data_IF_715062243458
#
_entry.id   IF_715062243458
#
_cell.length_a   1.000
_cell.length_b   1.000
_cell.length_c   1.000
_cell.angle_alpha   90.00
_cell.angle_beta   90.00
_cell.angle_gamma   90.00
#
_symmetry.space_group_name_H-M   'P 1'
#
loop_
_entity.id
_entity.type
_entity.pdbx_description
1 polymer ?
#
# COMPACT_ATOMS: atom_id res chain seq x y z
N UNK A 1 -18.29 13.62 9.73
CA UNK A 1 -17.36 14.47 8.61
C UNK A 1 -17.16 15.63 8.72
N UNK A 2 -15.82 15.64 8.28
CA UNK A 2 -15.28 17.17 8.35
C UNK A 2 -14.33 17.54 7.69
N UNK A 3 -13.79 18.85 6.75
CA UNK A 3 -13.19 18.93 6.26
C UNK A 3 -12.11 20.39 6.72
N UNK A 4 -10.79 20.12 7.15
CA UNK A 4 -9.99 21.05 7.77
C UNK A 4 -8.75 21.42 6.53
N UNK A 5 -8.53 22.57 5.98
CA UNK A 5 -7.73 22.94 5.23
C UNK A 5 -6.10 24.23 5.57
N UNK A 6 -5.45 24.15 5.50
CA UNK A 6 -3.90 24.39 6.22
C UNK A 6 -3.64 25.34 5.08
N UNK A 7 -2.86 26.36 5.75
CA UNK A 7 -1.87 27.36 4.90
C UNK A 7 -0.49 27.18 6.19
N UNK A 8 -0.19 26.28 6.76
CA UNK A 8 0.89 25.96 7.82
C UNK A 8 1.72 25.12 7.14
N UNK A 9 1.75 25.05 5.85
CA UNK A 9 3.28 23.71 5.06
C UNK A 9 3.66 24.62 4.17
N UNK A 10 3.52 25.98 4.49
CA UNK A 10 4.08 27.21 3.34
C UNK A 10 5.63 26.81 2.98
N UNK A 11 6.36 26.49 4.04
CA UNK A 11 7.79 25.93 3.99
C UNK A 11 8.31 24.80 3.77
N UNK A 12 7.33 23.63 3.75
CA UNK A 12 7.67 22.37 4.42
C UNK A 12 7.63 21.73 5.22
N UNK A 13 7.14 22.59 6.22
CA UNK A 13 7.91 22.55 7.72
C UNK A 13 6.03 21.94 8.38
N UNK A 14 5.08 22.02 7.68
CA UNK A 14 3.49 21.84 8.34
C UNK A 14 3.56 20.08 7.81
N UNK A 15 2.47 20.32 8.68
CA UNK A 15 1.56 18.63 8.71
C UNK A 15 0.04 18.89 8.89
N UNK A 16 -0.59 18.48 7.70
CA UNK A 16 -2.19 18.12 7.64
C UNK A 16 -2.29 17.30 9.12
N UNK A 17 -1.29 16.19 9.33
CA UNK A 17 -2.17 15.41 10.97
C UNK A 17 -2.36 16.32 11.97
N UNK A 18 -1.80 17.92 12.21
CA UNK A 18 -1.27 18.62 13.11
C UNK A 18 -3.10 19.49 12.67
N UNK A 19 -3.62 19.38 11.83
CA UNK A 19 -4.31 20.61 11.66
C UNK A 19 -5.99 20.36 12.08
N UNK A 20 -6.03 21.53 12.77
CA UNK A 20 -7.22 21.98 13.50
C UNK A 20 -8.43 23.33 13.15
N UNK A 21 -9.47 23.46 14.02
CA UNK A 21 -10.35 24.67 13.69
C UNK A 21 -9.78 25.59 13.94
N UNK A 22 -8.77 25.51 14.96
CA UNK A 22 -7.69 26.81 15.55
C UNK A 22 -6.79 27.33 14.78
N UNK A 23 -6.21 26.45 13.62
CA UNK A 23 -5.10 26.82 12.92
C UNK A 23 -5.08 26.53 11.23
N UNK A 24 -6.16 25.80 11.23
CA UNK A 24 -7.18 25.59 9.92
C UNK A 24 -8.00 26.88 9.65
N UNK A 25 -8.71 26.13 8.31
CA UNK A 25 -10.06 26.77 8.29
C UNK A 25 -10.98 25.32 8.38
N UNK A 26 -12.05 25.54 8.56
CA UNK A 26 -12.73 24.79 8.73
C UNK A 26 -13.61 24.32 7.75
N UNK A 27 -14.08 23.89 7.02
CA UNK A 27 -14.92 23.56 6.00
C UNK A 27 -16.36 23.11 5.89
N UNK A 28 -17.64 23.57 6.27
CA UNK A 28 -18.61 22.79 6.54
C UNK A 28 -19.50 22.60 4.83
N UNK A 29 -19.68 21.67 4.96
CA UNK A 29 -20.46 21.59 3.06
C UNK A 29 -19.19 21.69 1.95
N UNK A 30 -19.70 21.87 0.88
CA UNK A 30 -19.41 22.05 -0.58
C UNK A 30 -18.75 24.03 -0.49
N UNK A 31 -17.46 24.10 -0.63
CA UNK A 31 -16.58 24.90 -0.62
C UNK A 31 -15.96 25.34 -2.18
N UNK A 32 -15.56 26.73 -2.87
CA UNK A 32 -15.38 26.83 -3.82
C UNK A 32 -14.59 28.32 -3.92
N UNK A 33 -13.35 27.76 -3.72
CA UNK A 33 -12.64 29.13 -4.99
C UNK A 33 -11.78 29.09 -5.76
N UNK A 34 -10.89 30.60 -6.28
CA UNK A 34 -10.03 30.30 -7.68
C UNK A 34 -8.85 29.44 -7.35
N UNK A 35 -8.54 28.77 -5.95
CA UNK A 35 -7.29 27.89 -5.71
C UNK A 35 -7.99 26.37 -5.14
N UNK A 36 -9.09 26.16 -4.96
CA UNK A 36 -9.64 25.14 -3.97
C UNK A 36 -11.12 24.80 -4.45
N UNK A 37 -11.09 23.23 -4.78
CA UNK A 37 -12.61 22.90 -4.86
C UNK A 37 -12.84 21.93 -3.78
N UNK A 38 -13.76 22.09 -3.07
CA UNK A 38 -14.00 21.33 -1.81
C UNK A 38 -15.60 20.74 -2.21
N UNK A 39 -16.19 19.67 -2.57
CA UNK A 39 -17.59 18.77 -2.30
C UNK A 39 -17.93 17.83 -1.51
N UNK A 40 -18.53 18.22 -0.57
CA UNK A 40 -19.09 16.95 0.25
C UNK A 40 -20.31 16.97 -0.17
N UNK A 41 -20.74 15.69 -0.41
CA UNK A 41 -21.75 15.26 -0.52
C UNK A 41 -22.51 14.33 0.02
N UNK A 42 -23.09 14.74 1.39
CA UNK A 42 -23.58 13.49 2.95
C UNK A 42 -24.52 13.06 2.15
N UNK A 43 -25.48 11.98 2.48
CA UNK A 43 -26.78 11.82 2.10
C UNK A 43 -27.74 12.25 2.80
N UNK A 44 -28.88 13.09 2.56
CA UNK A 44 -29.88 12.78 3.37
C UNK A 44 -31.01 12.31 2.96
N UNK A 45 -31.42 11.49 1.88
CA UNK A 45 -31.81 10.61 1.08
C UNK A 45 -31.68 8.98 0.34
N UNK A 46 -32.17 7.86 0.84
CA UNK A 46 -32.00 6.97 0.59
C UNK A 46 -31.42 6.41 -1.09
N UNK A 47 -30.35 6.37 -1.64
CA UNK A 47 -29.71 6.06 -2.90
C UNK A 47 -28.32 7.12 -3.18
N UNK A 48 -28.31 7.70 -2.12
CA UNK A 48 -27.25 8.97 -2.11
C UNK A 48 -25.40 8.13 -1.64
N UNK A 49 -24.73 8.43 -2.48
CA UNK A 49 -23.23 7.62 -2.34
C UNK A 49 -22.38 9.16 -0.90
N UNK A 50 -21.87 8.63 0.33
CA UNK A 50 -21.58 9.78 1.35
C UNK A 50 -20.10 10.02 0.67
N UNK A 51 -19.85 10.91 -0.42
CA UNK A 51 -18.50 11.60 -0.98
C UNK A 51 -17.96 12.57 -0.50
N UNK A 52 -16.73 12.94 -0.51
CA UNK A 52 -16.05 13.54 -0.66
C UNK A 52 -14.64 14.34 -1.45
N UNK A 53 -14.72 15.42 -1.96
CA UNK A 53 -13.65 15.65 -3.40
C UNK A 53 -13.01 16.70 -2.30
N UNK A 54 -11.80 17.12 -2.60
CA UNK A 54 -10.81 17.87 -2.04
C UNK A 54 -9.77 18.23 -3.29
N UNK A 55 -9.89 18.84 -4.20
CA UNK A 55 -9.38 19.76 -4.71
C UNK A 55 -8.44 20.66 -5.34
N UNK A 56 -7.32 21.17 -5.17
CA UNK A 56 -6.60 22.49 -5.56
C UNK A 56 -5.97 22.38 -7.21
N UNK A 57 -6.24 23.70 -7.81
CA UNK A 57 -6.96 23.94 -9.21
C UNK A 57 -5.51 23.69 -10.16
N UNK A 58 -4.06 23.85 -9.12
CA UNK A 58 -3.00 23.32 -9.66
C UNK A 58 -2.05 22.81 -8.68
N UNK A 59 -1.06 22.19 -8.97
CA UNK A 59 -0.27 21.32 -7.69
C UNK A 59 0.52 22.62 -7.19
N UNK A 60 0.81 23.01 -5.79
CA UNK A 60 1.74 23.78 -5.08
C UNK A 60 0.86 25.06 -5.17
N UNK A 61 -0.21 25.35 -5.32
CA UNK A 61 -1.23 26.50 -5.03
C UNK A 61 -0.13 27.26 -3.61
N UNK A 62 0.06 29.09 -4.09
CA UNK A 62 0.80 29.11 -2.68
C UNK A 62 0.35 29.09 -1.05
N UNK A 63 -0.97 28.92 -1.17
CA UNK A 63 -1.99 28.94 -0.07
C UNK A 63 -2.06 27.92 0.76
N UNK A 64 -2.81 27.17 -0.02
CA UNK A 64 -3.34 26.09 0.42
C UNK A 64 -2.96 24.76 0.40
N UNK A 65 -1.91 24.14 1.21
CA UNK A 65 -1.09 22.83 1.06
C UNK A 65 -1.52 21.78 1.85
N UNK A 66 -2.25 21.66 3.08
CA UNK A 66 -2.34 20.79 3.14
C UNK A 66 -4.35 20.18 3.65
N UNK A 67 -4.53 18.90 3.73
CA UNK A 67 -5.76 18.64 3.51
C UNK A 67 -6.03 17.82 4.68
N UNK A 68 -7.56 18.02 5.69
CA UNK A 68 -7.67 16.70 6.83
C UNK A 68 -8.73 16.69 6.61
N UNK A 69 -9.28 15.35 6.35
CA UNK A 69 -10.30 14.76 6.00
C UNK A 69 -10.53 13.91 7.02
N UNK A 70 -12.11 14.06 7.63
CA UNK A 70 -12.46 13.13 8.99
C UNK A 70 -13.76 12.69 8.94
N UNK A 71 -14.02 11.26 8.94
CA UNK A 71 -15.56 11.13 8.35
C UNK A 71 -15.80 9.87 8.15
N UNK A 72 -16.85 9.42 7.87
CA UNK A 72 -17.12 8.18 7.49
C UNK A 72 -17.99 8.74 5.76
N UNK A 73 -17.11 7.75 5.11
CA UNK A 73 -17.06 8.55 3.51
C UNK A 73 -17.20 7.26 2.58
N UNK A 74 -18.35 7.21 1.61
CA UNK A 74 -17.90 5.80 1.26
C UNK A 74 -16.78 5.74 -0.06
N UNK A 75 -16.74 7.46 -0.32
CA UNK A 75 -15.75 7.62 -1.10
C UNK A 75 -14.75 9.28 -0.96
N UNK A 76 -13.19 9.04 -0.76
CA UNK A 76 -12.71 10.42 -1.18
C UNK A 76 -11.89 10.34 -1.86
N UNK A 77 -11.92 11.72 -2.66
CA UNK A 77 -10.38 11.62 -3.61
C UNK A 77 -9.99 13.32 -3.09
N UNK A 78 -8.89 12.59 -2.93
CA UNK A 78 -7.68 14.38 -2.98
C UNK A 78 -6.85 14.54 -3.77
N UNK A 79 -6.53 15.43 -4.99
CA UNK A 79 -5.99 16.28 -5.99
C UNK A 79 -5.63 17.11 -5.77
N UNK A 80 -3.87 17.07 -5.87
CA UNK A 80 -2.93 18.51 -5.67
C UNK A 80 -2.71 19.35 -4.83
N UNK A 81 -3.23 18.63 -3.84
CA UNK A 81 -2.59 18.93 -2.31
C UNK A 81 -1.40 18.23 -1.44
N UNK A 82 -0.63 18.56 -0.97
CA UNK A 82 0.62 18.08 -0.80
C UNK A 82 0.78 17.51 0.25
N UNK A 83 -0.04 18.28 1.21
CA UNK A 83 0.08 17.31 2.52
C UNK A 83 -1.46 16.56 3.13
N UNK A 84 -1.72 15.67 3.29
CA UNK A 84 -2.70 15.00 3.24
C UNK A 84 -2.88 13.74 4.43
N UNK A 85 -3.95 14.10 4.79
CA UNK A 85 -4.20 13.50 6.33
C UNK A 85 -5.87 12.80 5.92
N UNK A 86 -6.06 11.32 5.66
CA UNK A 86 -7.81 11.16 5.86
C UNK A 86 -7.34 10.21 6.95
N UNK A 87 -9.13 10.44 7.97
CA UNK A 87 -9.21 9.49 8.70
C UNK A 87 -10.92 9.16 8.77
N UNK A 88 -10.83 8.08 7.68
CA UNK A 88 -12.22 7.29 7.58
C UNK A 88 -12.81 6.51 8.20
N UNK A 89 -13.58 6.49 8.35
CA UNK A 89 -14.02 5.14 9.37
C UNK A 89 -15.52 4.79 8.94
N UNK A 90 -15.45 4.36 7.83
CA UNK A 90 -16.54 4.35 6.94
C UNK A 90 -17.19 2.93 7.80
N UNK A 91 -18.84 2.91 8.08
CA UNK A 91 -19.03 1.90 8.66
C UNK A 91 -20.00 1.53 7.31
N UNK A 92 -19.82 1.79 6.39
CA UNK A 92 -19.93 0.96 4.44
C UNK A 92 -19.02 0.03 4.72
N UNK A 93 -19.90 -1.18 4.18
CA UNK A 93 -19.18 -2.70 3.09
C UNK A 93 -17.93 -2.08 2.54
N UNK A 94 -17.85 -1.51 1.88
CA UNK A 94 -16.86 -0.47 0.95
C UNK A 94 -16.81 0.64 1.25
N UNK A 95 -15.52 0.89 0.93
CA UNK A 95 -15.24 2.57 0.89
C UNK A 95 -14.09 2.89 -0.29
N UNK A 96 -13.51 3.89 -0.77
CA UNK A 96 -12.76 3.94 -1.81
C UNK A 96 -12.56 5.13 -1.83
N UNK A 97 -10.91 5.35 -1.77
CA UNK A 97 -10.08 6.40 -0.88
C UNK A 97 -8.34 7.04 -2.25
N UNK A 98 -8.97 7.66 -3.29
CA UNK A 98 -7.90 8.39 -4.14
C UNK A 98 -7.44 9.59 -3.81
N UNK A 99 -5.97 9.31 -3.92
CA UNK A 99 -5.18 10.37 -3.45
C UNK A 99 -4.14 10.55 -5.02
N UNK A 100 -3.86 11.33 -5.50
CA UNK A 100 -3.44 12.51 -6.29
C UNK A 100 -2.83 13.09 -6.10
N UNK A 101 -1.42 13.25 -6.75
CA UNK A 101 -0.17 14.55 -6.86
C UNK A 101 0.07 14.85 -5.79
N UNK A 102 -0.50 14.25 -4.48
CA UNK A 102 0.37 14.57 -2.86
C UNK A 102 1.80 14.64 -2.90
N UNK A 103 2.69 15.27 -1.97
CA UNK A 103 3.81 14.57 -1.12
C UNK A 103 3.93 13.40 -0.30
N UNK A 104 2.50 13.94 1.07
CA UNK A 104 2.80 13.27 2.07
C UNK A 104 1.22 13.06 2.09
N UNK A 105 0.82 11.69 2.66
CA UNK A 105 -0.47 11.04 3.28
C UNK A 105 -0.25 10.38 4.73
N UNK A 106 -1.30 10.75 5.12
CA UNK A 106 -2.02 10.01 6.26
C UNK A 106 -2.69 9.36 6.17
N UNK A 107 -2.87 8.07 5.96
CA UNK A 107 -4.36 7.41 5.66
C UNK A 107 -4.64 6.64 6.22
N UNK A 108 -5.64 6.66 7.16
CA UNK A 108 -6.15 5.53 8.21
C UNK A 108 -7.67 5.28 8.28
N UNK A 109 -7.90 4.16 7.71
CA UNK A 109 -9.31 3.23 7.59
C UNK A 109 -9.33 2.87 8.89
N UNK A 110 -8.64 2.07 9.67
CA UNK A 110 -8.16 1.12 10.95
C UNK A 110 -9.86 1.16 11.87
N UNK A 111 -10.44 1.86 12.02
CA UNK A 111 -11.58 2.23 13.29
C UNK A 111 -12.73 1.68 12.57
N UNK A 112 -13.17 1.39 11.51
CA UNK A 112 -13.74 0.34 10.75
C UNK A 112 -13.80 -1.32 10.48
N UNK A 113 -14.91 -2.40 10.05
CA UNK A 113 -14.75 -3.17 8.99
C UNK A 113 -15.11 -3.30 7.75
N UNK A 114 -14.05 -2.25 7.29
CA UNK A 114 -15.17 -1.98 5.76
C UNK A 114 -13.99 -2.23 5.07
N UNK A 115 -14.12 -2.89 3.96
CA UNK A 115 -12.97 -3.71 2.48
C UNK A 115 -12.62 -2.37 2.21
N UNK A 116 -11.41 -1.34 1.82
CA UNK A 116 -11.37 -0.49 2.11
C UNK A 116 -9.87 -0.25 0.68
N UNK A 117 -10.95 0.47 -0.68
CA UNK A 117 -10.25 0.34 -2.02
C UNK A 117 -9.13 1.70 -1.98
N UNK A 118 -8.14 1.96 -1.70
CA UNK A 118 -7.19 2.74 -1.44
C UNK A 118 -6.22 3.05 -2.91
N UNK A 119 -6.59 4.18 -3.75
CA UNK A 119 -5.37 4.04 -4.56
C UNK A 119 -4.92 5.73 -4.52
N UNK A 120 -3.82 5.48 -4.68
CA UNK A 120 -2.57 6.36 -4.75
C UNK A 120 -1.71 6.83 -6.51
N UNK A 121 -1.95 8.19 -6.85
CA UNK A 121 -0.84 8.30 -7.79
C UNK A 121 -0.02 8.77 -7.30
N UNK A 122 1.41 8.49 -7.44
CA UNK A 122 2.62 8.88 -6.76
C UNK A 122 3.31 9.45 -8.19
N UNK A 123 3.39 10.98 -7.63
CA UNK A 123 4.32 11.84 -8.29
C UNK A 123 5.23 12.51 -7.11
N UNK A 124 6.40 12.25 -7.73
CA UNK A 124 7.97 12.88 -6.93
C UNK A 124 9.05 13.43 -7.77
N UNK A 125 9.78 14.60 -6.82
CA UNK A 125 10.09 15.24 -8.17
C UNK A 125 11.86 15.45 -7.60
N UNK A 126 11.96 14.79 -6.75
CA UNK A 126 13.36 14.73 -6.45
C UNK A 126 13.80 14.13 -5.01
N UNK A 127 15.27 13.52 -4.35
CA UNK A 127 16.08 13.14 -3.27
C UNK A 127 15.66 14.14 -2.47
N UNK A 128 15.95 15.58 -2.72
CA UNK A 128 15.77 16.66 -1.87
C UNK A 128 14.35 16.62 -1.03
N UNK A 129 13.23 16.27 -1.58
CA UNK A 129 12.17 16.53 -0.73
C UNK A 129 10.82 15.54 -1.35
N UNK A 130 11.65 14.66 -0.63
CA UNK A 130 10.38 12.76 -0.19
C UNK A 130 9.50 12.57 -0.49
N UNK A 131 8.59 11.77 -1.23
CA UNK A 131 7.11 11.53 -0.21
C UNK A 131 7.38 10.98 0.81
N UNK A 132 6.16 10.39 1.30
CA UNK A 132 5.98 9.53 2.33
C UNK A 132 4.57 9.76 2.70
N UNK A 133 4.32 8.44 2.35
CA UNK A 133 3.12 7.87 3.00
C UNK A 133 2.75 6.92 4.15
N UNK A 134 1.77 7.12 4.77
CA UNK A 134 1.88 6.03 5.97
C UNK A 134 0.16 5.78 5.77
N UNK A 135 -0.23 4.26 5.52
CA UNK A 135 -1.45 3.77 5.15
C UNK A 135 -1.64 2.55 6.96
N UNK A 136 -2.61 3.14 7.09
CA UNK A 136 -3.21 1.74 8.26
C UNK A 136 -4.21 1.45 7.80
N UNK A 137 -5.12 0.25 7.76
CA UNK A 137 -6.71 0.08 7.01
C UNK A 137 -6.59 -1.09 8.21
N UNK A 138 -8.16 -1.80 8.54
CA UNK A 138 -8.72 -2.05 9.41
C UNK A 138 -8.54 -3.78 9.61
N UNK A 139 -9.99 -3.64 10.27
CA UNK A 139 -10.78 -5.31 9.52
C UNK A 139 -11.32 -4.92 7.95
N UNK A 140 -10.94 -6.48 7.55
CA UNK A 140 -12.17 -6.15 6.25
C UNK A 140 -10.95 -6.76 4.70
N UNK A 141 -11.39 -7.34 3.76
CA UNK A 141 -9.88 -7.50 2.90
C UNK A 141 -9.98 -6.08 2.22
N UNK A 142 -8.75 -5.73 2.41
CA UNK A 142 -8.47 -4.32 1.94
C UNK A 142 -7.57 -4.16 0.33
N UNK A 143 -7.97 -3.18 -0.67
CA UNK A 143 -7.20 -2.93 -1.69
C UNK A 143 -6.26 -1.96 -1.70
N UNK A 144 -4.96 -1.73 -1.30
CA UNK A 144 -3.79 -0.80 -1.93
C UNK A 144 -3.06 -0.74 -3.03
N UNK A 145 -3.31 -0.09 -4.01
CA UNK A 145 -2.79 0.24 -5.15
C UNK A 145 -1.90 1.68 -5.60
N UNK A 146 -0.55 1.34 -5.56
CA UNK A 146 0.29 2.41 -5.96
C UNK A 146 0.95 2.55 -7.33
N UNK A 147 0.62 3.73 -7.73
CA UNK A 147 1.22 3.42 -9.37
C UNK A 147 2.12 4.96 -9.57
N UNK A 148 3.34 4.54 -10.25
CA UNK A 148 3.97 6.00 -10.02
C UNK A 148 3.43 6.68 -11.56
N UNK A 149 3.22 7.84 -11.35
CA UNK A 149 2.78 9.41 -12.04
C UNK A 149 4.23 9.75 -12.57
N UNK A 150 5.37 9.88 -11.62
CA UNK A 150 6.55 10.07 -12.09
C UNK A 150 7.57 10.38 -11.19
N UNK A 151 8.72 9.44 -10.88
CA UNK A 151 9.47 9.78 -9.95
C UNK A 151 9.37 9.03 -8.61
N UNK A 152 8.56 7.73 -8.39
CA UNK A 152 8.14 7.16 -7.26
C UNK A 152 9.22 6.64 -7.08
N UNK A 153 10.10 6.63 -7.43
CA UNK A 153 11.50 5.84 -6.93
C UNK A 153 11.78 6.67 -6.03
N UNK A 154 11.66 7.78 -5.63
CA UNK A 154 11.75 8.41 -4.21
C UNK A 154 11.16 8.85 -3.55
N UNK A 155 10.29 8.00 -3.05
CA UNK A 155 8.86 7.76 -2.01
C UNK A 155 9.60 6.62 -1.24
N UNK A 156 8.49 7.12 0.21
CA UNK A 156 9.19 6.25 1.27
C UNK A 156 7.42 5.75 1.57
N UNK A 157 7.35 4.87 2.05
CA UNK A 157 5.77 4.51 2.81
C UNK A 157 5.78 3.39 3.78
N UNK A 158 5.42 3.26 4.91
CA UNK A 158 5.25 2.24 5.90
C UNK A 158 3.33 1.96 5.97
N UNK A 159 3.39 0.87 5.33
CA UNK A 159 1.81 0.20 5.20
C UNK A 159 1.53 -0.71 5.90
N UNK A 160 0.58 -0.24 6.73
CA UNK A 160 -0.66 -1.90 7.83
C UNK A 160 -1.67 -2.21 7.17
N UNK A 161 -1.72 -3.04 6.59
CA UNK A 161 -2.98 -3.95 6.14
C UNK A 161 -4.04 -4.35 7.19
N UNK A 162 -3.63 -4.52 8.58
CA UNK A 162 -4.50 -4.73 9.26
C UNK A 162 -5.10 -6.29 9.66
N UNK A 163 -6.21 -6.76 9.42
CA UNK A 163 -6.86 -7.73 9.34
C UNK A 163 -7.49 -7.94 8.38
N UNK A 164 -7.91 -9.09 7.45
CA UNK A 164 -8.52 -9.41 6.16
C UNK A 164 -7.68 -10.61 5.39
N UNK A 165 -8.21 -10.66 3.94
CA UNK A 165 -7.52 -11.65 2.59
C UNK A 165 -7.18 -10.17 1.81
N UNK A 166 -5.95 -9.34 2.56
CA UNK A 166 -5.30 -7.73 1.64
C UNK A 166 -4.63 -7.93 0.84
N UNK A 167 -4.83 -7.16 -0.16
CA UNK A 167 -3.62 -6.93 -1.27
C UNK A 167 -3.54 -5.41 -1.36
N UNK A 168 -1.76 -5.52 -1.32
CA UNK A 168 -1.46 -4.21 -1.75
C UNK A 168 -0.61 -4.54 -3.65
N UNK A 169 -0.77 -3.57 -4.46
CA UNK A 169 -0.33 -3.39 -5.41
C UNK A 169 0.39 -2.48 -5.30
N UNK A 170 2.13 -2.32 -5.75
CA UNK A 170 3.50 -1.63 -6.19
C UNK A 170 4.37 -1.67 -7.10
N UNK A 171 3.56 -2.47 -8.39
CA UNK A 171 4.38 -3.50 -9.17
C UNK A 171 4.79 -1.97 -10.44
N UNK A 172 4.06 -1.13 -10.24
CA UNK A 172 4.37 -0.25 -10.96
C UNK A 172 5.14 0.96 -10.51
N UNK A 173 5.16 0.94 -9.24
CA UNK A 173 6.75 2.01 -8.64
C UNK A 173 8.05 1.13 -9.25
N UNK A 174 8.65 2.62 -9.16
CA UNK A 174 10.31 2.62 -9.69
C UNK A 174 10.96 1.99 -8.11
N UNK A 175 11.97 1.14 -8.55
CA UNK A 175 13.34 0.79 -7.18
C UNK A 175 13.45 2.30 -6.70
N UNK A 176 13.56 1.55 -5.14
CA UNK A 176 14.13 2.59 -4.72
C UNK A 176 15.43 3.12 -5.11
N UNK A 177 15.94 4.71 -4.81
CA UNK A 177 17.04 5.59 -4.98
C UNK A 177 17.96 5.19 -4.35
N UNK A 178 18.17 4.42 -3.11
CA UNK A 178 19.05 5.31 -2.06
C UNK A 178 18.81 3.41 -1.21
N UNK A 179 19.72 3.72 -0.04
CA UNK A 179 19.71 2.45 0.61
C UNK A 179 19.36 2.12 2.39
N UNK A 180 18.74 3.28 2.38
CA UNK A 180 18.11 3.54 3.61
C UNK A 180 16.95 4.57 3.50
N UNK A 181 15.67 4.69 2.29
CA UNK A 181 14.50 4.27 1.90
C UNK A 181 13.80 3.66 2.46
N UNK A 182 12.64 3.82 3.51
CA UNK A 182 11.85 3.53 4.37
C UNK A 182 10.95 2.79 3.00
N UNK A 183 10.62 1.75 2.92
CA UNK A 183 9.63 1.34 2.44
C UNK A 183 9.30 -0.20 2.58
N UNK A 184 8.17 0.20 3.48
CA UNK A 184 7.62 -1.31 4.64
C UNK A 184 5.88 -1.33 4.58
N UNK A 185 5.78 -2.89 4.63
CA UNK A 185 4.81 -3.58 4.25
C UNK A 185 4.46 -4.65 4.90
N UNK A 186 2.93 -4.41 5.90
CA UNK A 186 2.98 -5.60 6.56
C UNK A 186 1.56 -5.81 6.13
N UNK A 187 1.50 -7.12 6.05
CA UNK A 187 0.08 -7.83 5.53
C UNK A 187 -0.89 -7.99 6.72
N UNK A 188 -0.41 -8.15 7.32
CA UNK A 188 -1.59 -8.38 8.77
C UNK A 188 -1.55 -9.82 8.78
N UNK A 189 -2.86 -9.58 9.78
CA UNK A 189 -3.96 -11.28 9.29
C UNK A 189 -4.58 -11.43 8.41
N UNK A 190 -3.78 -12.92 7.69
CA UNK A 190 -4.63 -13.09 6.89
C UNK A 190 -4.22 -13.92 5.51
N UNK A 191 -4.85 -14.13 4.54
CA UNK A 191 -4.04 -14.93 3.12
C UNK A 191 -3.97 -13.46 2.52
N UNK A 192 -2.65 -12.64 2.75
CA UNK A 192 -2.28 -11.30 1.90
C UNK A 192 -1.66 -11.49 0.85
N UNK A 193 -1.50 -10.24 -0.37
CA UNK A 193 -0.92 -10.82 -1.66
C UNK A 193 -0.40 -9.31 -1.49
N UNK A 194 0.74 -9.56 -2.27
CA UNK A 194 1.90 -8.34 -2.60
C UNK A 194 2.14 -8.82 -4.28
N UNK A 195 1.83 -7.89 -4.43
CA UNK A 195 2.59 -7.42 -6.24
C UNK A 195 3.84 -6.44 -6.13
N UNK A 196 4.69 -7.19 -6.06
CA UNK A 196 5.90 -5.89 -6.27
C UNK A 196 6.60 -5.70 -7.41
N UNK A 197 6.94 -4.45 -7.58
CA UNK A 197 8.65 -4.26 -8.16
C UNK A 197 9.67 -4.67 -8.52
N UNK A 198 10.09 -6.00 -7.23
CA UNK A 198 11.07 -6.74 -7.32
C UNK A 198 12.36 -5.59 -6.91
N UNK A 199 11.81 -4.57 -5.96
CA UNK A 199 12.90 -3.87 -5.41
C UNK A 199 13.34 -4.95 -4.05
N UNK A 200 14.78 -5.20 -3.97
CA UNK A 200 15.12 -5.82 -3.07
C UNK A 200 15.38 -5.20 -1.28
N UNK A 201 15.00 -4.45 -1.45
CA UNK A 201 15.11 -3.36 -0.57
C UNK A 201 13.30 -2.99 0.13
N UNK A 202 12.86 -3.55 -0.39
CA UNK A 202 11.08 -3.46 0.65
C UNK A 202 11.91 -4.44 1.73
N UNK A 203 10.49 -3.89 3.03
CA UNK A 203 10.72 -4.82 4.26
C UNK A 203 9.46 -5.25 4.26
N UNK A 204 9.44 -6.32 3.92
CA UNK A 204 7.99 -7.11 4.03
C UNK A 204 7.81 -8.13 4.87
N UNK A 205 6.29 -8.13 5.85
CA UNK A 205 6.15 -8.97 6.58
C UNK A 205 4.47 -9.37 6.23
N UNK A 206 3.74 -10.35 6.92
CA UNK A 206 2.69 -10.69 6.90
C UNK A 206 1.69 -11.21 5.45
N UNK A 207 2.83 -11.63 4.51
CA UNK A 207 2.25 -12.08 2.82
C UNK A 207 2.59 -13.86 3.20
N UNK A 208 1.53 -13.90 2.01
CA UNK A 208 1.29 -15.60 1.56
C UNK A 208 1.54 -15.66 0.47
N UNK A 209 1.07 -14.42 -0.44
CA UNK A 209 1.58 -14.64 -1.73
C UNK A 209 2.14 -13.39 -2.06
N UNK A 210 3.30 -13.68 -2.85
CA UNK A 210 4.39 -12.42 -3.59
C UNK A 210 4.44 -12.73 -5.17
N UNK A 211 3.66 -11.69 -5.99
CA UNK A 211 3.71 -11.91 -7.61
C UNK A 211 4.78 -10.33 -7.56
N UNK A 212 4.78 -10.91 -8.85
CA UNK A 212 5.76 -9.98 -9.98
C UNK A 212 5.32 -10.10 -11.23
N UNK A 213 6.48 -9.10 -11.45
CA UNK A 213 6.66 -9.06 -13.57
C UNK A 213 8.12 -9.58 -14.12
N UNK A 214 8.36 -10.59 -13.62
CA UNK A 214 9.79 -10.91 -14.03
C UNK A 214 10.71 -10.03 -14.86
N UNK A 215 10.65 -8.92 -13.89
CA UNK A 215 11.63 -8.07 -14.69
C UNK A 215 12.65 -8.05 -13.76
N UNK A 216 13.07 -8.10 -12.35
CA UNK A 216 13.68 -8.43 -11.03
C UNK A 216 14.02 -9.42 -10.34
N UNK A 217 14.73 -9.48 -9.70
CA UNK A 217 14.79 -11.03 -8.92
C UNK A 217 14.67 -10.51 -7.37
N UNK A 218 13.35 -11.37 -7.00
CA UNK A 218 13.41 -11.27 -5.78
C UNK A 218 14.41 -12.39 -4.96
N UNK A 219 14.69 -11.88 -4.16
CA UNK A 219 16.14 -11.98 -3.29
C UNK A 219 15.13 -12.90 -1.93
N UNK A 220 15.67 -13.75 -1.85
CA UNK A 220 14.71 -14.85 -1.12
C UNK A 220 16.36 -15.17 -0.28
N UNK A 221 16.31 -14.68 1.14
CA UNK A 221 17.34 -14.39 2.42
C UNK A 221 15.89 -15.28 3.71
N UNK A 222 16.73 -15.44 5.01
CA UNK A 222 16.27 -15.37 6.29
C UNK A 222 14.87 -14.60 6.79
N UNK A 223 15.38 -13.50 6.53
CA UNK A 223 14.35 -12.30 6.94
C UNK A 223 12.84 -11.99 6.48
N UNK A 224 13.01 -12.53 4.55
CA UNK A 224 11.70 -13.35 3.94
C UNK A 224 11.28 -14.22 4.66
N UNK A 225 11.78 -15.08 4.71
CA UNK A 225 11.26 -16.53 4.99
C UNK A 225 10.60 -16.49 6.24
N UNK A 226 11.46 -15.78 7.66
CA UNK A 226 10.82 -15.50 8.86
C UNK A 226 9.70 -14.26 9.36
N UNK A 227 9.17 -14.22 8.19
CA UNK A 227 8.02 -13.09 8.02
C UNK A 227 7.07 -13.33 7.26
N UNK A 228 7.55 -14.29 6.51
CA UNK A 228 6.11 -14.19 5.44
C UNK A 228 5.71 -15.91 5.17
N UNK A 229 4.97 -16.07 4.53
CA UNK A 229 4.50 -17.50 4.01
C UNK A 229 3.00 -18.09 5.41
N UNK A 230 2.71 -19.11 4.95
CA UNK A 230 1.75 -19.82 5.99
C UNK A 230 2.25 -20.80 6.38
N UNK A 231 1.58 -22.02 7.57
CA UNK A 231 1.45 -23.41 7.72
C UNK A 231 1.88 -24.04 6.54
N UNK A 232 1.03 -23.56 5.06
CA UNK A 232 1.54 -24.53 3.36
C UNK A 232 2.25 -23.81 2.98
N UNK A 233 3.37 -23.01 3.46
CA UNK A 233 4.68 -22.03 2.43
C UNK A 233 4.17 -20.83 1.81
N UNK A 234 5.08 -20.18 1.75
CA UNK A 234 4.76 -18.93 0.85
C UNK A 234 4.93 -18.82 -0.64
N UNK A 235 3.88 -18.67 -1.27
CA UNK A 235 3.64 -18.75 -2.59
C UNK A 235 4.59 -17.18 -3.68
N UNK A 236 5.25 -17.77 -3.99
CA UNK A 236 6.16 -16.82 -5.29
C UNK A 236 5.70 -17.21 -6.75
N UNK A 237 5.25 -16.11 -7.18
CA UNK A 237 4.80 -16.42 -8.61
C UNK A 237 5.34 -15.27 -9.32
N UNK A 238 5.55 -15.33 -11.00
CA UNK A 238 6.08 -14.01 -11.67
C UNK A 238 7.04 -13.15 -11.16
N UNK A 239 7.90 -14.14 -10.72
CA UNK A 239 9.02 -13.48 -9.98
C UNK A 239 10.19 -14.16 -10.05
N UNK A 240 11.24 -13.53 -10.75
CA UNK A 240 12.77 -14.44 -10.70
C UNK A 240 13.49 -14.41 -9.56
N UNK A 241 13.53 -15.82 -9.28
CA UNK A 241 14.17 -15.96 -7.39
C UNK A 241 15.82 -16.04 -7.36
N UNK A 242 15.99 -15.35 -6.74
CA UNK A 242 17.60 -15.35 -6.46
C UNK A 242 17.51 -16.15 -4.32
N UNK A 243 18.54 -16.93 -4.22
CA UNK A 243 18.51 -17.87 -2.91
C UNK A 243 20.10 -16.99 -2.54
N UNK A 244 20.12 -16.12 -1.39
CA UNK A 244 20.67 -15.34 -0.61
C UNK A 244 22.34 -16.67 -0.63
N UNK A 245 23.44 -16.34 -0.13
CA UNK A 245 24.61 -17.44 -0.77
C UNK A 245 24.56 -18.24 0.23
N UNK A 246 23.96 -18.38 1.57
CA UNK A 246 24.02 -19.13 2.75
C UNK A 246 23.05 -19.87 3.35
N UNK A 247 21.94 -19.86 2.13
CA UNK A 247 20.80 -20.77 2.44
C UNK A 247 20.97 -22.19 1.25
N UNK A 248 20.90 -23.17 1.78
CA UNK A 248 20.19 -24.58 1.44
C UNK A 248 19.19 -24.32 0.56
N UNK A 249 18.92 -25.37 -0.35
CA UNK A 249 17.30 -25.69 -0.85
C UNK A 249 16.98 -27.13 -1.62
N UNK A 250 16.25 -27.76 -1.40
CA UNK A 250 15.26 -28.57 -1.96
C UNK A 250 14.23 -28.87 -2.67
N UNK A 251 14.04 -29.16 -3.80
CA UNK A 251 13.12 -29.04 -4.50
C UNK A 251 12.23 -30.78 -4.35
N UNK A 252 10.53 -30.63 -4.07
CA UNK A 252 9.96 -31.60 -3.41
C UNK A 252 8.71 -31.62 -4.82
N UNK A 253 8.21 -32.82 -4.14
CA UNK A 253 6.22 -32.74 -5.47
C UNK A 253 5.37 -32.22 -4.22
N UNK A 254 4.46 -31.23 -4.66
CA UNK A 254 3.53 -30.40 -4.07
C UNK A 254 2.76 -31.06 -3.13
N UNK A 255 2.63 -31.23 -1.76
CA UNK A 255 1.72 -31.95 -1.29
C UNK A 255 0.55 -32.03 -1.52
N UNK A 256 -0.37 -32.88 -0.85
CA UNK A 256 -2.35 -32.99 -1.52
C UNK A 256 -2.36 -31.25 -0.54
N UNK A 257 -2.42 -30.79 0.33
CA UNK A 257 -2.62 -29.45 1.28
C UNK A 257 -2.21 -28.07 0.50
N UNK A 258 -0.96 -28.68 0.23
CA UNK A 258 -0.89 -27.49 -0.71
C UNK A 258 -1.30 -26.94 -2.63
N UNK A 259 -0.95 -28.34 -3.18
CA UNK A 259 -2.21 -28.27 -4.45
C UNK A 259 -4.16 -27.63 -3.58
N UNK A 260 -4.21 -27.84 -2.72
CA UNK A 260 -5.74 -27.42 -2.27
C UNK A 260 -5.42 -25.59 -2.03
N UNK A 261 -4.73 -25.77 -1.53
CA UNK A 261 -4.28 -24.21 -0.91
C UNK A 261 -4.16 -23.04 -2.24
N UNK A 262 -3.24 -24.04 -3.36
CA UNK A 262 -3.09 -23.08 -4.45
C UNK A 262 -4.24 -22.96 -5.11
N UNK A 263 -4.90 -23.87 -5.59
CA UNK A 263 -6.27 -24.18 -5.76
C UNK A 263 -7.09 -22.94 -5.79
N UNK A 264 -7.10 -23.13 -3.96
CA UNK A 264 -8.23 -21.77 -3.24
C UNK A 264 -7.88 -20.44 -3.29
N UNK A 265 -6.26 -20.13 -3.71
CA UNK A 265 -5.71 -19.01 -4.08
C UNK A 265 -6.19 -18.86 -5.80
N UNK A 266 -6.85 -19.49 -6.41
CA UNK A 266 -6.93 -19.81 -7.82
C UNK A 266 -5.66 -20.02 -9.23
N UNK A 267 -4.65 -20.52 -8.67
CA UNK A 267 -3.63 -21.04 -8.87
C UNK A 267 -3.70 -22.64 -9.83
N UNK A 268 -3.26 -23.34 -10.61
CA UNK A 268 -3.04 -24.39 -11.35
C UNK A 268 -1.92 -24.64 -10.32
N UNK A 269 -1.84 -25.75 -9.52
CA UNK A 269 -1.00 -26.51 -8.87
C UNK A 269 0.07 -27.12 -9.57
N UNK A 270 -0.07 -27.71 -10.87
CA UNK A 270 0.66 -28.19 -11.74
C UNK A 270 1.83 -27.39 -12.12
N UNK A 271 1.44 -25.85 -12.51
CA UNK A 271 2.08 -25.28 -12.56
C UNK A 271 3.72 -24.54 -11.40
N UNK A 272 3.31 -25.21 -10.28
CA UNK A 272 4.22 -25.22 -9.03
C UNK A 272 5.33 -26.01 -9.27
N UNK A 273 5.92 -25.98 -8.57
CA UNK A 273 6.90 -27.09 -7.67
C UNK A 273 7.20 -26.55 -5.91
N UNK A 274 7.40 -27.79 -4.78
CA UNK A 274 7.38 -26.96 -3.55
C UNK A 274 9.08 -26.77 -3.49
N UNK A 275 9.81 -25.67 -3.11
CA UNK A 275 11.08 -25.79 -2.73
C UNK A 275 11.65 -25.65 -1.02
N UNK A 276 12.14 -26.20 -0.77
CA UNK A 276 12.13 -26.64 0.99
C UNK A 276 13.77 -25.78 0.69
N UNK A 277 13.68 -24.57 2.26
CA UNK A 277 15.09 -24.02 2.15
C UNK A 277 14.82 -23.71 3.54
N UNK A 278 16.33 -24.37 3.73
CA UNK A 278 17.09 -24.38 5.64
C UNK A 278 17.82 -23.16 5.89
N UNK A 279 17.40 -22.81 7.32
CA UNK A 279 17.87 -21.43 7.57
C UNK A 279 18.21 -21.75 8.89
N UNK A 280 19.14 -21.82 9.50
CA UNK A 280 19.85 -21.95 11.01
C UNK A 280 19.15 -23.15 11.48
N UNK A 281 18.94 -23.87 10.42
CA UNK A 281 18.41 -25.48 11.22
C UNK A 281 16.53 -25.67 11.10
N UNK A 282 16.01 -24.71 10.70
CA UNK A 282 14.29 -24.55 10.72
C UNK A 282 14.15 -24.54 8.98
N UNK A 283 12.98 -25.11 8.67
CA UNK A 283 12.68 -25.44 7.38
C UNK A 283 11.35 -24.47 6.85
N UNK A 284 11.69 -24.09 5.89
CA UNK A 284 10.91 -23.05 5.25
C UNK A 284 10.24 -23.80 3.98
N UNK A 285 8.99 -23.92 3.35
CA UNK A 285 8.46 -23.84 2.50
C UNK A 285 8.02 -23.16 1.47
N UNK A 286 8.84 -22.82 0.36
CA UNK A 286 8.30 -21.94 -1.08
C UNK A 286 6.96 -23.20 -1.98
N UNK A 287 6.25 -22.11 -2.52
CA UNK A 287 5.52 -22.86 -3.38
C UNK A 287 5.98 -21.87 -5.06
N UNK A 288 6.51 -22.19 -5.76
CA UNK A 288 7.34 -21.45 -7.15
C UNK A 288 6.84 -21.73 -8.43
N UNK A 289 6.18 -20.77 -9.26
CA UNK A 289 6.20 -21.30 -10.54
C UNK A 289 7.37 -20.93 -11.63
N UNK A 290 8.53 -20.52 -11.00
CA UNK A 290 9.55 -20.35 -11.92
C UNK A 290 10.61 -21.58 -11.53
N UNK A 291 11.21 -22.57 -12.37
CA UNK A 291 12.10 -23.53 -12.74
C UNK A 291 13.79 -23.03 -12.60
N UNK A 292 13.88 -22.06 -12.29
CA UNK A 292 15.26 -21.79 -12.91
C UNK A 292 15.96 -20.87 -11.64
N UNK A 293 16.01 -21.00 -10.58
CA UNK A 293 16.74 -20.81 -9.68
C UNK A 293 18.16 -20.46 -9.97
N UNK A 294 18.48 -18.76 -8.95
CA UNK A 294 19.96 -18.59 -9.29
C UNK A 294 20.31 -18.39 -7.42
N UNK A 295 21.77 -18.58 -7.13
CA UNK A 295 22.28 -17.89 -5.99
C UNK A 295 22.76 -16.53 -6.34
N UNK A 296 22.51 -15.21 -5.33
CA UNK A 296 23.15 -13.89 -5.38
C UNK A 296 24.59 -14.21 -5.81
N UNK A 297 24.92 -13.35 -6.39
CA UNK A 297 26.66 -13.58 -6.65
C UNK A 297 27.94 -12.37 -5.48
#
# INVERSE_FOLDING_TARGET
MSVIIGTTNKNGSGSSANLTADNGYLIEGSYLSDEISIADYGDNSTGGYNTMYVAADSWHVETIKEAKVEGSYESITVDNIIDVTITNQSDFDVSNIEVFNAKRGNIDTSGSDSSDSIFIGVESNSISWSNMFTINTGEGDDDLTMVDFGGSKWTEFNIDMGAGDDVVDIESLGLSCYSNQERHINGGDGVDTLYTNGDSRLDIEGFEVIAGLNSEALIVDGDLLENNGSSKGLVLTGVDIQFASDLEYTVEDIEVSQAAYLNDLHYDFDDFSQVIVTVDGEEYSLLVDDPDYAYVA
#
